data_IF_559761133943
#
_entry.id   IF_559761133943
#
_cell.length_a   1.000
_cell.length_b   1.000
_cell.length_c   1.000
_cell.angle_alpha   90.00
_cell.angle_beta   90.00
_cell.angle_gamma   90.00
#
_symmetry.space_group_name_H-M   'P 1'
#
loop_
_entity.id
_entity.type
_entity.pdbx_description
1 polymer ?
#
# COMPACT_ATOMS: atom_id res chain seq x y z
N UNK A 1 -13.59 24.76 20.75
CA UNK A 1 -13.18 23.26 21.00
C UNK A 1 -14.31 23.11 19.88
N UNK A 2 -13.94 22.72 18.51
CA UNK A 2 -14.75 21.56 17.65
C UNK A 2 -13.59 20.47 17.57
N UNK A 3 -14.86 19.28 17.70
CA UNK A 3 -14.42 17.84 18.08
C UNK A 3 -14.25 17.37 16.30
N UNK A 4 -12.84 16.93 16.24
CA UNK A 4 -12.55 16.27 14.33
C UNK A 4 -13.34 14.94 14.96
N UNK A 5 -14.42 14.14 14.85
CA UNK A 5 -15.06 12.60 15.11
C UNK A 5 -14.78 12.31 13.10
N UNK A 6 -13.73 11.27 13.27
CA UNK A 6 -14.06 9.83 13.17
C UNK A 6 -14.95 9.83 11.66
N UNK A 7 -13.82 9.88 10.52
CA UNK A 7 -14.07 9.06 9.62
C UNK A 7 -13.18 7.73 9.00
N UNK A 8 -13.92 6.83 10.12
CA UNK A 8 -13.26 5.79 10.09
C UNK A 8 -14.63 4.12 9.48
N UNK A 9 -15.68 4.76 8.68
CA UNK A 9 -16.35 4.18 8.25
C UNK A 9 -16.26 3.97 6.63
N UNK A 10 -15.31 3.45 6.12
CA UNK A 10 -15.72 2.86 4.53
C UNK A 10 -15.14 1.46 4.14
N UNK A 11 -14.65 0.65 5.10
CA UNK A 11 -14.38 -0.85 4.82
C UNK A 11 -15.14 -1.70 4.42
N UNK A 12 -16.12 -1.22 3.83
CA UNK A 12 -17.45 -2.66 3.11
C UNK A 12 -17.90 -2.12 1.94
N UNK A 13 -16.94 -2.84 0.66
CA UNK A 13 -17.17 -3.46 -0.15
C UNK A 13 -16.36 -4.10 -0.75
N UNK A 14 -15.88 -5.32 -0.20
CA UNK A 14 -15.69 -6.46 -0.96
C UNK A 14 -16.89 -7.20 -1.18
N UNK A 15 -17.03 -7.64 -2.41
CA UNK A 15 -17.92 -8.65 -2.66
C UNK A 15 -17.63 -9.83 -2.80
N UNK A 16 -17.37 -10.71 -1.83
CA UNK A 16 -17.23 -12.37 -1.96
C UNK A 16 -18.00 -13.46 -2.76
N UNK A 17 -17.48 -13.57 -4.09
CA UNK A 17 -18.50 -14.43 -4.59
C UNK A 17 -18.48 -15.88 -4.03
N UNK A 18 -19.76 -16.12 -3.69
CA UNK A 18 -19.96 -16.92 -2.74
C UNK A 18 -20.03 -18.27 -3.43
N UNK A 19 -18.87 -19.27 -3.44
CA UNK A 19 -18.75 -20.72 -3.20
C UNK A 19 -19.03 -21.72 -2.39
N UNK A 20 -20.08 -22.22 -2.36
CA UNK A 20 -20.72 -23.05 -1.36
C UNK A 20 -20.32 -24.09 -0.29
N UNK A 21 -20.09 -24.09 1.13
CA UNK A 21 -19.62 -25.23 1.87
C UNK A 21 -18.02 -25.48 1.54
N UNK A 22 -17.86 -24.89 2.77
CA UNK A 22 -16.35 -25.34 3.46
C UNK A 22 -14.78 -24.24 2.55
N UNK A 23 -14.44 -23.30 3.82
CA UNK A 23 -13.71 -21.77 3.89
C UNK A 23 -13.51 -21.06 3.00
N UNK A 24 -14.07 -19.82 3.22
CA UNK A 24 -14.18 -18.66 2.16
C UNK A 24 -12.57 -18.66 1.52
N UNK A 25 -12.69 -19.13 0.83
CA UNK A 25 -11.09 -18.53 0.13
C UNK A 25 -11.17 -17.70 -0.61
N UNK A 26 -10.58 -16.81 -0.35
CA UNK A 26 -10.21 -15.10 -1.23
C UNK A 26 -9.12 -15.42 -2.24
N UNK A 27 -9.20 -14.99 -3.06
CA UNK A 27 -8.55 -15.26 -4.70
C UNK A 27 -7.82 -14.08 -4.74
N UNK A 28 -6.61 -13.85 -4.81
CA UNK A 28 -5.75 -12.33 -5.86
C UNK A 28 -5.63 -13.13 -6.52
N UNK A 29 -6.06 -11.97 -7.52
CA UNK A 29 -6.13 -12.06 -8.94
C UNK A 29 -5.93 -11.20 -9.64
N UNK A 30 -4.24 -10.70 -10.27
CA UNK A 30 -3.75 -9.65 -10.48
C UNK A 30 -3.39 -9.77 -11.91
N UNK A 31 -3.54 -9.40 -12.72
CA UNK A 31 -3.40 -9.48 -14.72
C UNK A 31 -1.69 -10.74 -15.02
N UNK A 32 -1.25 -10.07 -13.89
CA UNK A 32 0.16 -11.00 -13.97
C UNK A 32 1.02 -11.92 -12.76
N UNK A 33 -0.11 -12.34 -12.18
CA UNK A 33 0.31 -13.02 -10.98
C UNK A 33 -0.63 -14.14 -10.59
N UNK A 34 0.54 -14.96 -10.28
CA UNK A 34 -0.81 -16.84 -10.12
C UNK A 34 -1.40 -16.44 -9.13
N UNK A 35 -2.32 -16.85 -9.12
CA UNK A 35 -3.63 -16.98 -8.41
C UNK A 35 -3.03 -17.57 -6.81
N UNK A 36 -3.08 -16.61 -5.74
CA UNK A 36 -2.80 -16.59 -4.34
C UNK A 36 -4.39 -16.94 -3.54
N UNK A 37 -4.37 -17.93 -2.95
CA UNK A 37 -5.44 -18.73 -3.29
C UNK A 37 -5.21 -19.16 -1.18
N UNK A 38 -5.90 -18.32 -0.77
CA UNK A 38 -5.96 -17.79 0.65
C UNK A 38 -7.06 -18.41 1.61
N UNK A 39 -6.93 -19.35 2.39
CA UNK A 39 -8.05 -19.20 3.32
C UNK A 39 -8.32 -18.32 4.34
N UNK A 40 -9.39 -17.73 4.89
CA UNK A 40 -9.73 -17.41 5.97
C UNK A 40 -9.40 -16.79 7.02
N UNK A 41 -8.70 -18.04 7.46
CA UNK A 41 -7.67 -17.86 8.99
C UNK A 41 -6.54 -17.50 8.39
N UNK A 42 -5.77 -17.57 7.13
CA UNK A 42 -4.65 -17.01 6.67
C UNK A 42 -4.59 -15.91 6.66
N UNK A 43 -5.59 -14.92 5.93
CA UNK A 43 -5.98 -13.67 5.72
C UNK A 43 -6.01 -12.73 7.16
N UNK A 44 -6.81 -13.46 8.38
CA UNK A 44 -6.97 -12.85 9.23
C UNK A 44 -5.29 -12.76 10.24
N UNK A 45 -4.61 -13.37 10.14
CA UNK A 45 -2.79 -13.80 10.23
C UNK A 45 -2.13 -12.71 9.79
N UNK A 46 -2.50 -12.45 8.03
CA UNK A 46 -2.02 -11.57 7.42
C UNK A 46 -2.22 -9.87 7.95
N UNK A 47 -4.10 -9.74 8.24
CA UNK A 47 -4.26 -8.78 8.02
C UNK A 47 -3.67 -7.94 10.14
N UNK A 48 -3.68 -9.34 10.82
CA UNK A 48 -3.01 -8.83 12.22
C UNK A 48 -1.60 -8.24 12.06
N UNK A 49 -0.30 -9.23 11.28
CA UNK A 49 0.50 -8.99 10.75
C UNK A 49 0.73 -7.74 9.90
N UNK A 50 0.16 -7.35 9.09
CA UNK A 50 0.29 -5.92 8.75
C UNK A 50 0.02 -5.24 9.24
N UNK A 51 -0.40 -4.97 10.34
CA UNK A 51 -0.42 -4.01 11.08
C UNK A 51 0.78 -4.00 12.60
N UNK A 52 1.19 -5.45 12.70
CA UNK A 52 2.40 -5.39 13.27
C UNK A 52 3.67 -4.67 12.88
N UNK A 53 3.41 -5.23 11.52
CA UNK A 53 4.66 -4.80 10.47
C UNK A 53 4.70 -3.12 10.43
N UNK A 54 3.67 -2.93 10.38
CA UNK A 54 3.31 -1.36 10.25
C UNK A 54 4.18 -0.33 11.53
N UNK A 55 4.14 -0.91 12.88
CA UNK A 55 3.98 -0.20 13.97
C UNK A 55 5.94 -0.89 14.14
N UNK A 56 6.54 -1.85 13.90
CA UNK A 56 7.28 -3.09 14.13
C UNK A 56 8.59 -3.27 12.70
N UNK A 57 9.73 -2.73 12.96
CA UNK A 57 10.42 -3.28 12.07
C UNK A 57 10.46 -4.92 11.30
N UNK A 58 10.48 -5.39 9.82
CA UNK A 58 9.99 -6.73 9.65
C UNK A 58 11.04 -7.52 10.69
N UNK A 59 12.25 -7.28 11.19
CA UNK A 59 13.35 -8.38 11.69
C UNK A 59 13.14 -8.38 12.74
N UNK A 60 12.13 -7.63 13.61
CA UNK A 60 12.27 -7.77 15.14
C UNK A 60 10.86 -8.47 15.16
N UNK A 61 10.01 -8.69 14.43
CA UNK A 61 8.72 -9.28 14.69
C UNK A 61 9.09 -11.00 14.83
N UNK A 62 8.82 -11.22 15.78
CA UNK A 62 9.62 -12.75 15.65
C UNK A 62 8.00 -13.74 14.69
N UNK A 63 8.52 -14.88 14.70
CA UNK A 63 7.44 -15.93 14.03
C UNK A 63 6.05 -16.27 15.55
N UNK A 64 7.17 -16.10 17.02
CA UNK A 64 6.08 -15.93 17.87
C UNK A 64 5.09 -15.11 18.40
N UNK A 65 5.70 -14.04 17.67
CA UNK A 65 4.72 -12.94 17.84
C UNK A 65 3.29 -12.94 17.29
N UNK A 66 4.10 -13.49 15.60
CA UNK A 66 2.94 -13.52 14.68
C UNK A 66 2.19 -14.76 14.89
N UNK A 67 2.28 -15.88 15.38
CA UNK A 67 1.20 -16.67 15.77
C UNK A 67 0.78 -16.35 16.81
N UNK A 68 0.81 -15.71 17.78
CA UNK A 68 0.29 -15.63 19.21
C UNK A 68 -0.62 -14.81 18.94
N UNK A 69 -0.49 -13.25 18.11
CA UNK A 69 -1.11 -12.26 17.75
C UNK A 69 -2.34 -12.70 16.71
N UNK A 70 -1.84 -14.01 15.64
CA UNK A 70 -2.78 -14.29 14.71
C UNK A 70 -3.73 -15.48 15.30
N UNK A 71 -3.44 -16.06 16.84
CA UNK A 71 -4.17 -16.97 17.24
C UNK A 71 -4.33 -18.68 16.13
N UNK A 72 -2.92 -18.64 16.22
CA UNK A 72 -2.41 -20.03 15.25
C UNK A 72 -1.48 -20.75 15.94
N UNK A 73 -1.17 -22.02 15.82
CA UNK A 73 0.30 -22.36 16.30
C UNK A 73 1.12 -22.41 15.32
N UNK A 74 2.38 -22.54 15.28
CA UNK A 74 3.27 -22.38 15.14
C UNK A 74 3.79 -23.25 13.14
N UNK A 75 2.96 -24.61 13.76
CA UNK A 75 2.69 -25.77 12.58
C UNK A 75 1.88 -24.88 11.86
N UNK A 76 0.84 -24.77 12.09
CA UNK A 76 -0.41 -23.80 10.93
C UNK A 76 0.36 -22.49 10.47
N UNK A 77 1.30 -21.94 10.75
CA UNK A 77 2.08 -21.08 10.41
C UNK A 77 2.46 -21.40 8.78
N UNK A 78 3.33 -22.25 9.22
CA UNK A 78 4.55 -22.69 8.30
C UNK A 78 3.89 -23.83 7.80
N UNK A 79 2.86 -24.52 7.86
CA UNK A 79 1.93 -25.25 6.81
C UNK A 79 1.08 -24.31 5.50
N UNK A 80 1.08 -23.03 6.29
CA UNK A 80 -0.05 -21.96 5.41
C UNK A 80 1.70 -21.16 4.32
N UNK A 81 2.49 -20.50 5.14
CA UNK A 81 3.41 -19.84 4.46
C UNK A 81 5.01 -19.90 4.43
N UNK A 82 5.49 -21.50 4.53
CA UNK A 82 6.18 -21.98 4.73
C UNK A 82 7.38 -21.44 5.51
N UNK A 83 7.67 -19.99 5.41
CA UNK A 83 8.94 -19.66 5.79
C UNK A 83 8.87 -17.79 6.23
N UNK A 84 9.47 -17.24 7.34
CA UNK A 84 8.72 -16.20 7.48
C UNK A 84 9.37 -14.74 6.40
N UNK A 85 10.19 -15.04 4.97
CA UNK A 85 10.24 -14.32 4.42
C UNK A 85 9.53 -14.29 3.61
N UNK A 86 8.60 -15.44 2.74
CA UNK A 86 7.55 -15.76 2.52
C UNK A 86 6.26 -15.06 2.75
N UNK A 87 6.20 -15.30 4.06
CA UNK A 87 5.02 -14.69 4.65
C UNK A 87 4.64 -13.10 4.75
N UNK A 88 6.07 -12.35 4.84
CA UNK A 88 6.35 -10.93 4.50
C UNK A 88 6.03 -10.57 3.53
N UNK A 89 6.67 -11.30 2.45
CA UNK A 89 6.07 -11.08 0.79
C UNK A 89 4.79 -11.13 0.52
N UNK A 90 3.93 -12.47 0.97
CA UNK A 90 2.31 -12.65 0.69
C UNK A 90 1.72 -11.08 1.82
N UNK A 91 2.52 -10.68 3.26
CA UNK A 91 1.26 -9.34 3.06
C UNK A 91 1.76 -8.33 2.53
N UNK A 92 2.86 -7.83 1.60
CA UNK A 92 3.29 -7.12 1.06
C UNK A 92 2.25 -7.24 -0.48
N UNK A 93 2.26 -8.51 -0.78
CA UNK A 93 1.70 -8.66 -1.90
C UNK A 93 0.23 -8.26 -1.85
N UNK A 94 -0.58 -8.65 -0.88
CA UNK A 94 -1.50 -8.28 -0.40
C UNK A 94 -1.71 -6.80 -0.15
N UNK A 95 -1.30 -6.26 0.48
CA UNK A 95 -1.24 -4.84 0.84
C UNK A 95 -1.00 -3.91 -0.70
N UNK A 96 0.01 -4.20 -1.50
CA UNK A 96 -0.08 -3.94 -2.83
C UNK A 96 -1.37 -4.06 -4.18
N UNK A 97 -2.03 -4.85 -3.52
CA UNK A 97 -3.14 -5.30 -4.56
C UNK A 97 -4.32 -4.77 -3.43
N UNK A 98 -4.97 -4.36 -2.82
CA UNK A 98 -5.41 -3.34 -1.85
C UNK A 98 -5.06 -1.82 -2.02
N UNK A 99 -3.86 -1.59 -2.07
CA UNK A 99 -3.52 -0.19 -2.57
C UNK A 99 -3.57 -0.11 -4.17
N UNK A 100 -3.27 -0.84 -5.36
CA UNK A 100 -3.92 -0.58 -6.73
C UNK A 100 -5.67 -0.61 -7.04
N UNK A 101 -5.98 -1.27 -6.06
CA UNK A 101 -7.86 -1.25 -6.27
C UNK A 101 -8.17 0.25 -6.05
N UNK A 102 -7.45 1.08 -4.82
CA UNK A 102 -7.60 2.64 -4.18
C UNK A 102 -7.01 3.14 -5.36
N UNK A 103 -5.91 3.09 -5.78
CA UNK A 103 -5.44 3.83 -7.05
C UNK A 103 -6.36 3.70 -8.39
N UNK A 104 -6.58 2.39 -8.71
CA UNK A 104 -8.13 2.13 -9.77
C UNK A 104 -9.16 3.24 -9.67
N UNK A 105 -9.78 2.79 -8.10
CA UNK A 105 -11.16 3.58 -7.88
C UNK A 105 -10.65 5.12 -8.22
N UNK A 106 -9.61 6.28 -7.41
CA UNK A 106 -8.93 7.58 -8.10
C UNK A 106 -9.14 7.51 -9.35
N UNK A 107 -8.56 6.67 -10.14
CA UNK A 107 -7.85 7.46 -11.20
C UNK A 107 -8.67 6.44 -12.73
N UNK A 108 -10.03 5.65 -12.66
CA UNK A 108 -10.37 5.03 -13.34
C UNK A 108 -12.20 5.11 -13.30
N UNK A 109 -12.70 5.00 -11.83
CA UNK A 109 -13.46 5.02 -11.57
C UNK A 109 -14.54 6.62 -11.00
N UNK A 110 -13.90 7.30 -10.77
CA UNK A 110 -13.96 8.89 -10.24
C UNK A 110 -13.76 9.47 -11.11
N UNK A 111 -15.26 9.43 -12.53
CA UNK A 111 -15.65 10.18 -13.55
C UNK A 111 -15.91 11.64 -13.61
N UNK A 112 -16.21 11.88 -12.19
CA UNK A 112 -16.48 13.39 -11.43
C UNK A 112 -15.35 14.34 -11.36
N UNK A 113 -13.56 13.49 -10.66
CA UNK A 113 -12.89 14.43 -10.64
C UNK A 113 -12.01 14.69 -11.79
N UNK A 114 -11.80 16.16 -11.98
CA UNK A 114 -10.58 16.48 -13.33
C UNK A 114 -9.09 15.87 -12.43
N UNK A 115 -8.25 15.60 -13.59
CA UNK A 115 -7.17 15.10 -14.03
C UNK A 115 -5.74 15.44 -12.17
N UNK A 116 -6.08 17.22 -12.20
CA UNK A 116 -5.09 17.35 -11.08
C UNK A 116 -5.93 16.86 -9.48
N UNK A 117 -7.56 16.74 -9.31
CA UNK A 117 -7.56 16.62 -8.41
C UNK A 117 -7.75 14.89 -7.91
N UNK A 118 -7.24 13.94 -9.01
CA UNK A 118 -7.35 12.77 -9.54
C UNK A 118 -5.02 12.46 -8.34
N UNK A 119 -4.61 13.44 -9.04
CA UNK A 119 -3.33 13.53 -8.70
C UNK A 119 -2.87 13.97 -7.25
N UNK A 120 -3.93 15.08 -6.62
CA UNK A 120 -3.98 15.28 -5.43
C UNK A 120 -4.17 13.96 -4.47
N UNK A 121 -5.56 13.53 -4.72
CA UNK A 121 -6.05 12.28 -4.46
C UNK A 121 -4.58 10.83 -4.23
N UNK A 122 -3.95 10.77 -5.24
CA UNK A 122 -2.70 9.73 -5.31
C UNK A 122 -2.05 10.34 -4.60
N UNK A 123 -0.97 11.55 -4.52
CA UNK A 123 -0.51 12.50 -3.30
C UNK A 123 -0.67 11.76 -2.08
N UNK A 124 -2.04 12.16 -1.18
CA UNK A 124 -2.44 11.83 -0.05
C UNK A 124 -2.65 10.57 0.16
N UNK A 125 -3.24 9.80 -0.63
CA UNK A 125 -3.51 8.54 -0.80
C UNK A 125 -1.92 7.84 -0.38
N UNK A 126 -0.73 8.11 -1.07
CA UNK A 126 0.89 7.68 -0.94
C UNK A 126 1.58 8.38 0.27
N UNK A 127 1.36 9.47 0.76
CA UNK A 127 2.38 10.33 1.32
C UNK A 127 1.43 10.31 2.79
N UNK A 128 0.67 8.95 3.17
CA UNK A 128 0.46 9.04 4.67
C UNK A 128 1.30 8.10 5.44
N UNK A 129 1.68 8.38 6.48
CA UNK A 129 2.80 7.60 7.67
C UNK A 129 1.62 6.29 7.89
N UNK A 130 0.31 6.69 8.55
CA UNK A 130 -0.70 5.77 8.42
C UNK A 130 -1.28 5.13 7.39
N UNK A 131 -1.04 5.05 6.48
CA UNK A 131 -1.62 4.83 5.32
C UNK A 131 -0.82 3.48 4.63
N UNK A 132 -1.55 2.66 3.96
CA UNK A 132 -1.18 1.30 3.22
C UNK A 132 -0.02 1.65 2.54
N UNK A 133 0.60 2.47 1.86
CA UNK A 133 1.71 2.74 1.68
C UNK A 133 2.76 2.65 2.10
N UNK A 134 3.02 3.21 3.37
CA UNK A 134 4.12 3.31 3.95
C UNK A 134 4.62 1.74 4.48
N UNK A 135 4.29 1.17 4.46
CA UNK A 135 4.73 -0.34 4.28
C UNK A 135 5.20 -0.99 3.51
N UNK A 136 4.96 -0.65 2.33
CA UNK A 136 5.54 -1.16 0.96
C UNK A 136 7.06 -0.05 0.77
N UNK A 137 6.58 1.42 1.43
CA UNK A 137 7.90 1.88 1.00
C UNK A 137 9.36 1.78 2.14
N UNK A 138 8.51 1.49 3.56
CA UNK A 138 9.63 1.13 4.96
C UNK A 138 10.36 -0.51 4.09
N UNK A 139 9.58 -1.32 3.35
CA UNK A 139 10.36 -2.45 3.56
C UNK A 139 11.15 -2.27 2.40
N UNK A 140 11.76 -0.93 1.58
CA UNK A 140 12.56 -1.06 0.74
C UNK A 140 13.42 -0.90 1.35
N UNK A 141 14.07 0.04 2.62
CA UNK A 141 14.95 0.06 3.60
C UNK A 141 15.12 -0.78 4.47
N UNK A 142 14.15 -1.34 4.74
CA UNK A 142 14.57 -2.75 6.08
C UNK A 142 14.48 -3.74 5.67
N UNK A 143 14.72 -4.29 4.16
CA UNK A 143 14.50 -5.54 3.83
C UNK A 143 15.30 -5.97 2.32
N UNK A 144 15.98 -4.87 2.12
CA UNK A 144 16.93 -5.22 0.37
C UNK A 144 18.16 -6.52 1.11
N UNK A 145 18.55 -6.18 2.47
CA UNK A 145 19.90 -7.47 2.62
C UNK A 145 19.37 -8.58 2.85
N UNK A 146 18.18 -8.48 4.14
CA UNK A 146 17.94 -9.61 4.88
C UNK A 146 16.36 -10.34 4.37
N UNK A 147 15.45 -9.56 3.16
CA UNK A 147 14.64 -10.44 3.04
C UNK A 147 14.39 -9.90 1.25
N UNK A 148 15.25 -10.16 0.11
CA UNK A 148 15.53 -10.16 -1.10
C UNK A 148 14.31 -9.50 -2.21
N UNK A 149 13.33 -11.33 -1.87
CA UNK A 149 11.90 -10.84 -2.25
C UNK A 149 10.64 -9.93 -1.96
N UNK A 150 11.19 -9.61 -0.81
CA UNK A 150 10.35 -8.66 0.13
C UNK A 150 10.55 -7.04 -0.46
N UNK A 151 11.68 -7.17 -0.99
CA UNK A 151 12.47 -6.17 -1.19
C UNK A 151 12.13 -5.95 -2.94
N UNK A 152 12.03 -6.67 -3.54
CA UNK A 152 11.67 -6.65 -4.96
C UNK A 152 10.30 -6.78 -5.46
N UNK A 153 9.13 -7.17 -4.52
CA UNK A 153 7.73 -7.03 -4.21
C UNK A 153 7.76 -5.36 -4.13
N UNK A 154 8.34 -4.93 -2.64
CA UNK A 154 7.94 -3.49 -2.80
C UNK A 154 8.84 -2.26 -4.07
N UNK A 155 9.35 -2.30 -4.60
CA UNK A 155 10.34 -1.68 -5.48
C UNK A 155 9.15 -2.14 -6.77
N UNK A 156 8.62 -2.95 -6.83
CA UNK A 156 7.64 -3.42 -8.34
C UNK A 156 6.03 -2.54 -8.10
N UNK A 157 5.85 -2.31 -6.37
CA UNK A 157 4.98 -1.25 -7.01
C UNK A 157 5.48 0.27 -7.10
N UNK A 158 6.65 0.11 -6.34
CA UNK A 158 6.99 1.55 -6.57
C UNK A 158 7.05 1.71 -8.11
N UNK A 159 7.60 0.92 -8.98
CA UNK A 159 8.28 1.22 -10.56
C UNK A 159 6.65 1.38 -11.05
N UNK A 160 4.88 0.26 -10.53
CA UNK A 160 4.14 0.36 -11.11
C UNK A 160 3.66 1.92 -10.63
N UNK A 161 3.57 2.36 -9.89
CA UNK A 161 3.12 3.40 -9.08
C UNK A 161 3.54 4.71 -9.80
N UNK A 162 4.59 4.86 -9.70
CA UNK A 162 5.53 5.76 -11.11
C UNK A 162 5.00 5.78 -12.33
N UNK A 163 4.76 4.47 -13.08
CA UNK A 163 4.04 4.78 -14.16
C UNK A 163 2.80 5.12 -14.23
N UNK A 164 2.12 4.92 -13.39
CA UNK A 164 0.59 5.49 -13.12
C UNK A 164 0.32 7.01 -12.95
N UNK A 165 1.56 7.65 -12.07
CA UNK A 165 1.61 8.97 -11.90
C UNK A 165 1.95 9.79 -13.55
N UNK A 166 2.64 9.30 -14.06
CA UNK A 166 3.07 9.77 -15.24
C UNK A 166 1.84 9.38 -16.64
N UNK A 167 1.16 8.67 -16.72
CA UNK A 167 -0.03 7.91 -17.42
C UNK A 167 -1.12 9.62 -17.10
N UNK A 168 -0.63 9.57 -15.57
CA UNK A 168 -1.96 11.04 -15.13
C UNK A 168 -1.34 12.33 -15.67
N UNK A 169 -0.26 12.56 -15.22
CA UNK A 169 0.35 13.59 -15.95
C UNK A 169 0.70 13.84 -17.35
N UNK A 170 0.57 12.72 -18.53
CA UNK A 170 0.36 13.10 -19.87
C UNK A 170 -0.96 13.70 -20.05
N UNK A 171 -2.11 13.39 -20.07
CA UNK A 171 -3.37 13.29 -19.58
C UNK A 171 -3.27 15.24 -18.94
N UNK A 172 -3.04 15.28 -18.30
CA UNK A 172 -2.74 16.80 -17.53
C UNK A 172 -1.72 17.74 -18.66
N UNK A 173 -0.82 18.02 -19.13
CA UNK A 173 0.10 18.33 -19.89
C UNK A 173 0.91 17.28 -20.57
N UNK A 174 0.32 17.29 -22.13
CA UNK A 174 0.82 16.47 -23.30
C UNK A 174 2.90 16.45 -23.16
N UNK A 175 3.35 17.55 -22.39
CA UNK A 175 4.56 17.47 -22.85
C UNK A 175 5.42 16.96 -21.77
N UNK A 176 4.77 16.92 -20.68
CA UNK A 176 5.19 15.98 -19.63
C UNK A 176 5.83 14.96 -19.45
N UNK A 177 7.35 14.71 -18.68
CA UNK A 177 7.89 14.00 -18.77
C UNK A 177 7.98 12.91 -17.61
N UNK A 178 8.63 11.97 -17.98
CA UNK A 178 8.86 10.87 -16.62
C UNK A 178 10.14 11.04 -15.64
N UNK A 179 10.24 12.61 -15.74
CA UNK A 179 11.23 13.13 -14.80
C UNK A 179 10.41 13.93 -14.02
N UNK A 180 9.35 14.24 -14.53
CA UNK A 180 8.51 14.85 -13.86
C UNK A 180 7.54 14.31 -12.92
N UNK A 181 7.51 12.79 -13.55
CA UNK A 181 6.79 11.56 -12.77
C UNK A 181 7.78 11.50 -11.49
N UNK A 182 8.91 11.12 -11.54
CA UNK A 182 10.27 10.78 -11.09
C UNK A 182 9.62 11.79 -9.92
N UNK A 183 9.60 13.33 -9.73
CA UNK A 183 9.92 14.51 -8.96
C UNK A 183 8.58 14.46 -8.29
N UNK A 184 7.19 13.84 -8.71
CA UNK A 184 6.64 13.95 -7.92
C UNK A 184 6.15 12.50 -6.86
N UNK A 185 6.82 11.80 -7.48
CA UNK A 185 7.31 10.39 -6.53
C UNK A 185 8.20 10.36 -5.42
N UNK A 186 9.31 11.66 -5.99
CA UNK A 186 9.93 11.40 -4.40
C UNK A 186 9.53 13.13 -3.75
N UNK A 187 8.71 13.54 -3.63
CA UNK A 187 7.71 14.47 -3.52
C UNK A 187 6.88 13.54 -2.54
N UNK A 188 6.41 12.19 -2.68
CA UNK A 188 5.61 11.37 -1.80
C UNK A 188 6.55 11.10 -0.93
N UNK A 189 7.71 10.83 -1.40
CA UNK A 189 8.74 9.63 -0.65
C UNK A 189 9.32 11.21 0.75
N UNK A 190 9.40 11.97 0.32
CA UNK A 190 10.00 13.19 1.23
C UNK A 190 8.71 13.84 2.02
N UNK A 191 7.73 13.71 1.73
CA UNK A 191 6.12 13.97 2.76
C UNK A 191 6.11 12.85 3.69
N UNK A 192 6.37 11.81 3.45
CA UNK A 192 6.66 10.66 4.07
C UNK A 192 7.76 10.63 5.30
N UNK A 193 9.20 11.33 4.82
CA UNK A 193 10.58 10.89 5.77
C UNK A 193 10.13 12.67 6.33
N UNK A 194 9.69 13.66 5.70
CA UNK A 194 9.55 14.59 6.79
C UNK A 194 8.15 14.28 8.07
N UNK A 195 7.09 13.34 7.77
CA UNK A 195 6.47 13.25 9.05
C UNK A 195 7.04 12.20 9.76
N UNK A 196 8.04 11.69 9.42
CA UNK A 196 8.27 10.68 10.17
C UNK A 196 9.51 11.50 11.40
N UNK A 197 10.02 12.79 10.66
CA UNK A 197 11.05 13.33 11.23
C UNK A 197 11.04 14.64 12.46
N UNK A 198 9.74 14.91 11.89
CA UNK A 198 9.31 16.26 12.55
C UNK A 198 7.98 16.14 12.98
N UNK A 199 7.68 16.63 14.10
CA UNK A 199 5.74 16.91 14.62
C UNK A 199 5.29 18.12 14.18
N UNK A 200 6.05 18.57 13.25
CA UNK A 200 5.29 19.32 12.90
C UNK A 200 4.20 19.21 11.80
N UNK A 201 3.32 19.73 11.75
CA UNK A 201 2.30 19.67 10.74
C UNK A 201 2.60 20.36 9.37
N UNK A 202 3.04 19.84 8.30
CA UNK A 202 3.68 19.85 6.82
C UNK A 202 2.97 21.02 6.22
N UNK A 203 3.16 21.42 5.52
CA UNK A 203 2.69 22.55 4.28
C UNK A 203 2.61 21.08 3.24
N UNK A 204 2.58 19.69 3.14
CA UNK A 204 2.69 19.01 2.06
C UNK A 204 1.10 19.74 1.19
N UNK A 205 0.42 19.96 1.45
CA UNK A 205 -0.84 20.62 0.33
C UNK A 205 -0.05 21.64 -0.24
N UNK A 206 0.73 22.40 0.45
CA UNK A 206 1.21 23.47 -0.51
C UNK A 206 2.44 23.06 -1.56
N UNK A 207 3.43 22.20 -1.27
CA UNK A 207 4.51 21.83 -2.06
C UNK A 207 3.50 20.97 -3.00
N UNK A 208 2.56 20.58 -2.90
CA UNK A 208 1.75 19.93 -3.91
C UNK A 208 1.20 20.47 -4.90
N UNK A 209 0.68 21.97 -4.59
CA UNK A 209 0.24 22.74 -4.92
C UNK A 209 1.44 23.20 -6.17
N UNK A 210 2.50 24.15 -5.32
CA UNK A 210 3.27 24.60 -5.87
C UNK A 210 3.78 24.03 -7.61
N UNK A 211 3.62 22.24 -7.43
CA UNK A 211 4.60 21.04 -8.33
C UNK A 211 3.03 21.37 -9.18
N UNK A 212 1.78 21.34 -9.11
CA UNK A 212 0.99 21.68 -10.19
C UNK A 212 0.43 22.68 -10.40
N UNK A 213 1.14 23.44 -10.39
CA UNK A 213 0.99 25.21 -10.59
C UNK A 213 1.81 25.58 -12.03
N UNK A 214 2.90 24.05 -12.07
CA UNK A 214 3.87 24.23 -13.09
C UNK A 214 2.75 23.56 -14.28
N UNK A 215 1.63 22.68 -13.72
CA UNK A 215 1.50 21.68 -15.00
C UNK A 215 0.14 22.52 -15.43
N UNK A 216 -0.13 23.74 -14.84
CA UNK A 216 -1.28 24.93 -15.56
C UNK A 216 -1.15 25.71 -16.49
#
# INVERSE_FOLDING_TARGET
>A
MCQAQSLWLCCTFFSPKKVSHLETTIIFSGKNMPKLVLSTRAIQVINKSIHLFHHHRFHTVGVDRIVKEGEVTKATFYNFFHSKERFIEICLIVQKERLKEKVDAIVEYDQSANVKDKLKKLYFLHSDVEGPYYLLFKAIFETKLTYPKVYITAVRYRTWLLNEIYSQLIKLKTDATFQDAKLFLYMIEGAIIQLLSSDVAIERERVLECFLLGFG
#
